data_IF_340337106096
#
_entry.id   IF_340337106096
#
_cell.length_a   1.000
_cell.length_b   1.000
_cell.length_c   1.000
_cell.angle_alpha   90.00
_cell.angle_beta   90.00
_cell.angle_gamma   90.00
#
_symmetry.space_group_name_H-M   'P 1'
#
loop_
_entity.id
_entity.type
_entity.pdbx_description
1 polymer ?
#
# COMPACT_ATOMS: atom_id res chain seq x y z
N UNK A 1 16.57 -31.39 17.59
CA UNK A 1 16.57 -29.86 17.67
C UNK A 1 15.57 -29.91 16.26
N UNK A 2 14.41 -29.63 16.75
CA UNK A 2 13.35 -28.80 15.25
C UNK A 2 13.73 -27.47 15.46
N UNK A 3 14.10 -27.23 13.46
CA UNK A 3 14.69 -25.72 13.38
C UNK A 3 13.15 -25.00 13.49
N UNK A 4 12.81 -24.09 14.07
CA UNK A 4 12.13 -23.19 13.93
C UNK A 4 12.52 -22.42 12.75
N UNK A 5 12.69 -22.47 11.65
CA UNK A 5 13.62 -22.13 10.14
C UNK A 5 12.54 -21.40 10.10
N UNK A 6 12.92 -19.98 10.23
CA UNK A 6 11.72 -19.32 9.95
C UNK A 6 10.53 -18.90 10.05
N UNK A 7 9.63 -18.18 11.28
CA UNK A 7 8.26 -17.72 10.88
C UNK A 7 8.56 -17.25 9.52
N UNK A 8 8.01 -17.84 8.32
CA UNK A 8 7.80 -17.24 7.10
C UNK A 8 6.47 -15.77 7.46
N UNK A 9 7.45 -14.93 7.80
CA UNK A 9 6.15 -13.52 8.04
C UNK A 9 5.49 -13.00 6.38
N UNK A 10 4.77 -13.95 5.97
CA UNK A 10 3.81 -14.02 4.83
C UNK A 10 2.86 -12.83 6.02
N UNK A 11 2.83 -11.64 5.34
CA UNK A 11 1.39 -11.12 5.59
C UNK A 11 0.21 -12.03 5.16
N UNK A 12 -0.44 -12.26 6.10
CA UNK A 12 -1.40 -13.64 5.80
C UNK A 12 -2.86 -12.92 5.11
N UNK A 13 -2.68 -11.71 4.98
CA UNK A 13 -3.66 -11.27 3.94
C UNK A 13 -3.33 -9.83 3.87
N UNK A 14 -2.49 -9.29 2.33
CA UNK A 14 -2.26 -8.07 2.12
C UNK A 14 -3.79 -7.39 2.00
N UNK A 15 -3.84 -6.32 2.51
CA UNK A 15 -5.32 -5.32 2.21
C UNK A 15 -5.30 -4.43 0.99
N UNK A 16 -4.57 -3.99 0.77
CA UNK A 16 -4.17 -3.21 -0.40
C UNK A 16 -3.37 -3.84 -1.26
N UNK A 17 -3.31 -4.86 -1.55
CA UNK A 17 -2.91 -5.41 -2.89
C UNK A 17 -3.22 -6.77 -2.93
N UNK A 18 -3.03 -7.38 -4.33
CA UNK A 18 -3.64 -8.30 -4.66
C UNK A 18 -2.37 -9.46 -5.28
N UNK A 19 -2.50 -10.74 -4.91
CA UNK A 19 -1.35 -11.44 -5.11
C UNK A 19 -1.79 -12.20 -6.72
N UNK A 20 -0.46 -12.25 -7.11
CA UNK A 20 -0.43 -12.93 -8.71
C UNK A 20 0.00 -14.02 -8.63
N UNK A 21 -0.62 -14.52 -9.78
CA UNK A 21 0.14 -16.10 -10.11
C UNK A 21 1.66 -16.47 -9.81
N UNK A 22 2.12 -15.14 -10.05
CA UNK A 22 3.94 -14.95 -10.47
C UNK A 22 4.49 -14.64 -8.90
N UNK A 23 4.10 -15.10 -8.08
CA UNK A 23 4.48 -14.90 -7.07
C UNK A 23 4.12 -12.90 -6.40
N UNK A 24 4.05 -12.11 -7.29
CA UNK A 24 3.89 -10.90 -6.88
C UNK A 24 2.40 -10.38 -6.28
N UNK A 25 2.82 -8.76 -5.84
CA UNK A 25 1.56 -8.52 -5.73
C UNK A 25 1.34 -7.29 -6.35
N UNK A 26 -0.08 -7.04 -6.92
CA UNK A 26 -0.33 -6.23 -7.94
C UNK A 26 -1.21 -5.04 -6.90
N UNK A 27 -1.35 -3.76 -7.11
CA UNK A 27 -1.38 -2.61 -6.11
C UNK A 27 -3.25 -2.59 -6.80
N UNK A 28 -3.77 -2.56 -5.41
CA UNK A 28 -5.35 -1.85 -5.59
C UNK A 28 -5.45 -0.71 -5.84
N UNK A 29 -5.86 0.05 -7.26
CA UNK A 29 -6.15 1.53 -7.21
C UNK A 29 -7.44 1.87 -5.98
N UNK A 30 -7.46 2.72 -5.00
CA UNK A 30 -8.69 3.28 -4.75
C UNK A 30 -8.78 4.44 -5.00
N UNK A 31 -9.76 5.05 -5.52
CA UNK A 31 -10.41 6.74 -5.81
C UNK A 31 -10.15 7.66 -4.77
N UNK A 32 -10.01 7.23 -3.74
CA UNK A 32 -10.41 8.11 -2.20
C UNK A 32 -9.05 7.81 -1.15
N UNK A 33 -7.88 8.08 -1.16
CA UNK A 33 -6.70 7.36 -0.47
C UNK A 33 -6.81 8.78 1.03
N UNK A 34 -6.85 8.45 2.47
CA UNK A 34 -6.93 9.04 3.53
C UNK A 34 -4.89 8.98 3.80
N UNK A 35 -4.94 9.93 4.63
CA UNK A 35 -3.24 10.07 5.08
C UNK A 35 -2.86 8.71 5.73
N UNK A 36 -3.86 8.15 6.37
CA UNK A 36 -3.67 7.17 7.12
C UNK A 36 -3.50 5.99 6.13
N UNK A 37 -4.35 5.42 5.00
CA UNK A 37 -4.31 4.82 4.21
C UNK A 37 -2.81 4.90 2.93
N UNK A 38 -2.53 5.58 3.39
CA UNK A 38 -0.84 5.93 2.08
C UNK A 38 -0.40 5.07 3.01
N UNK A 39 0.29 5.76 4.21
CA UNK A 39 0.89 5.09 5.27
C UNK A 39 0.69 3.53 5.24
N UNK A 40 -0.46 2.97 5.61
CA UNK A 40 -0.91 1.68 5.72
C UNK A 40 0.11 1.07 4.63
N UNK A 41 -0.75 1.38 3.26
CA UNK A 41 -0.17 0.68 1.76
C UNK A 41 1.23 1.01 1.44
N UNK A 42 2.47 2.50 1.96
CA UNK A 42 3.68 2.28 2.03
C UNK A 42 4.08 1.18 2.61
N UNK A 43 3.94 1.12 3.94
CA UNK A 43 3.75 0.11 5.33
C UNK A 43 3.41 -1.36 4.54
N UNK A 44 2.64 -1.49 3.97
CA UNK A 44 2.13 -2.86 3.21
C UNK A 44 2.92 -3.22 2.29
N UNK A 45 3.28 -2.08 1.57
CA UNK A 45 4.68 -2.14 0.61
C UNK A 45 5.77 -2.85 0.43
N UNK A 46 6.59 -2.05 1.58
CA UNK A 46 8.17 -2.65 2.63
C UNK A 46 7.92 -3.49 3.05
N UNK A 47 6.75 -4.41 3.64
CA UNK A 47 6.83 -5.60 4.20
C UNK A 47 6.82 -6.79 2.76
N UNK A 48 5.92 -6.13 2.01
CA UNK A 48 5.80 -7.46 0.94
C UNK A 48 7.20 -7.38 0.31
N UNK A 49 8.14 -6.00 0.13
CA UNK A 49 9.34 -6.50 -0.69
C UNK A 49 10.38 -7.06 0.68
N UNK A 50 10.16 -6.98 1.39
CA UNK A 50 11.22 -7.78 2.18
C UNK A 50 10.60 -9.09 2.26
N UNK A 51 9.26 -9.75 2.38
CA UNK A 51 8.81 -11.06 2.70
C UNK A 51 9.65 -11.67 1.38
N UNK A 52 9.96 -10.75 -0.06
CA UNK A 52 10.37 -11.63 -1.60
C UNK A 52 11.65 -11.94 -2.00
N UNK A 53 12.12 -12.71 -2.66
CA UNK A 53 13.52 -13.50 -3.02
C UNK A 53 14.30 -11.94 -3.84
N UNK A 54 15.37 -11.70 -3.57
CA UNK A 54 16.03 -10.64 -4.28
C UNK A 54 15.92 -10.43 -6.11
N UNK A 55 15.87 -11.73 -6.34
CA UNK A 55 15.32 -11.55 -7.80
C UNK A 55 14.43 -10.88 -8.17
N UNK A 56 12.93 -10.94 -7.42
CA UNK A 56 11.86 -10.82 -7.38
C UNK A 56 11.64 -8.90 -7.31
N UNK A 57 12.25 -8.51 -6.36
CA UNK A 57 12.21 -7.20 -5.66
C UNK A 57 12.11 -5.57 -6.80
N UNK A 58 13.26 -6.00 -7.60
CA UNK A 58 13.17 -5.29 -8.90
C UNK A 58 11.61 -5.11 -9.36
N UNK A 59 11.56 -6.12 -9.96
CA UNK A 59 10.08 -6.57 -10.85
C UNK A 59 8.52 -5.96 -10.06
N UNK A 60 8.64 -6.42 -8.60
CA UNK A 60 7.68 -5.84 -7.65
C UNK A 60 7.79 -4.32 -7.52
N UNK A 61 8.89 -3.88 -7.82
CA UNK A 61 8.55 -2.29 -7.10
C UNK A 61 8.13 -1.60 -8.22
N UNK A 62 8.18 -1.87 -9.54
CA UNK A 62 7.59 -1.88 -10.85
C UNK A 62 6.22 -1.82 -11.26
N UNK A 63 5.63 -2.91 -10.26
CA UNK A 63 4.49 -3.01 -10.49
C UNK A 63 3.82 -1.93 -9.31
N UNK A 64 4.36 -1.90 -8.18
CA UNK A 64 4.13 -0.49 -6.99
C UNK A 64 4.20 0.46 -8.06
N UNK A 65 4.81 0.89 -8.88
CA UNK A 65 5.20 1.84 -9.21
C UNK A 65 4.16 2.46 -10.16
N UNK A 66 2.92 2.01 -10.50
CA UNK A 66 1.92 1.70 -11.53
C UNK A 66 0.72 2.49 -10.29
N UNK A 67 1.19 2.33 -9.34
CA UNK A 67 -0.09 3.16 -8.55
C UNK A 67 0.16 4.34 -7.60
N UNK A 68 0.45 5.59 -7.45
CA UNK A 68 0.46 6.62 -6.34
C UNK A 68 -0.10 6.73 -5.55
N UNK A 69 0.12 6.20 -4.49
CA UNK A 69 -0.79 6.22 -3.14
C UNK A 69 -0.49 7.81 -2.24
N UNK A 70 0.81 8.27 -2.58
CA UNK A 70 1.16 10.10 -2.26
C UNK A 70 0.22 10.98 -2.63
N UNK A 71 -0.06 10.46 -4.66
CA UNK A 71 -0.62 11.09 -4.88
C UNK A 71 -2.11 11.06 -4.50
N UNK A 72 -2.50 10.14 -4.69
CA UNK A 72 -4.25 10.07 -3.90
C UNK A 72 -4.62 10.56 -2.89
N UNK A 73 -3.88 10.66 -1.74
CA UNK A 73 -4.03 10.92 -0.49
C UNK A 73 -4.06 12.48 -0.95
N UNK A 74 -2.57 13.00 -1.74
CA UNK A 74 -2.23 14.75 -1.62
C UNK A 74 -3.81 15.28 -2.57
N UNK A 75 -4.10 14.77 -3.57
CA UNK A 75 -5.16 14.71 -4.09
C UNK A 75 -6.94 14.58 -3.65
N UNK A 76 -7.22 14.07 -2.90
CA UNK A 76 -7.59 13.37 -1.58
C UNK A 76 -7.92 14.96 -0.95
N UNK A 77 -6.77 15.26 -0.04
CA UNK A 77 -6.92 16.21 0.93
C UNK A 77 -7.42 17.85 0.14
N UNK A 78 -6.61 18.07 -1.29
CA UNK A 78 -6.90 18.75 -1.77
C UNK A 78 -8.45 19.09 -2.09
N UNK A 79 -9.40 18.23 -2.84
CA UNK A 79 -10.77 18.03 -2.82
C UNK A 79 -11.34 18.19 -1.32
N UNK A 80 -10.80 18.01 -0.24
CA UNK A 80 -11.45 18.14 0.98
C UNK A 80 -11.08 19.70 1.61
N UNK A 81 -10.34 20.39 1.45
CA UNK A 81 -9.88 21.44 1.35
C UNK A 81 -10.92 22.59 0.90
N UNK A 82 -11.18 22.26 -0.67
CA UNK A 82 -12.31 23.00 -1.24
C UNK A 82 -13.13 22.73 -1.31
N UNK A 83 -13.67 21.73 -0.33
CA UNK A 83 -15.19 21.59 -0.06
C UNK A 83 -15.17 21.96 1.75
N UNK A 84 -13.94 22.69 2.22
CA UNK A 84 -13.64 23.54 3.39
C UNK A 84 -14.15 22.06 4.43
N UNK A 85 -14.11 20.93 4.47
CA UNK A 85 -13.87 19.77 5.43
C UNK A 85 -12.84 19.76 6.53
N UNK A 86 -12.95 20.01 7.61
CA UNK A 86 -14.15 19.53 8.31
C UNK A 86 -15.07 20.87 7.88
N UNK A 87 -16.41 20.82 7.39
CA UNK A 87 -17.30 21.63 7.25
C UNK A 87 -17.47 22.91 8.63
N UNK A 88 -16.69 24.10 8.02
CA UNK A 88 -16.55 25.02 8.89
C UNK A 88 -17.94 25.75 9.38
N UNK A 89 -18.27 25.27 10.43
CA UNK A 89 -19.32 25.34 10.78
C UNK A 89 -19.87 27.08 10.49
N UNK A 90 -21.37 27.03 10.04
CA UNK A 90 -21.65 28.21 9.39
C UNK A 90 -22.48 29.15 11.27
N UNK A 91 -21.58 29.53 11.78
CA UNK A 91 -21.80 30.26 12.73
C UNK A 91 -22.61 31.53 12.89
#
# INVERSE_FOLDING_TARGET
>A
MKSHLAEDIRIASPRFHLPTRDGLYAPIAFLFVTERMRDDILNERSLLVASLPPALRARQQKLFDRYDPVAGARSFTELLELYRYPFAGSH
#
